data_IF_751689560929
#
_entry.id   IF_751689560929
#
_cell.length_a   1.000
_cell.length_b   1.000
_cell.length_c   1.000
_cell.angle_alpha   90.00
_cell.angle_beta   90.00
_cell.angle_gamma   90.00
#
_symmetry.space_group_name_H-M   'P 1'
#
loop_
_entity.id
_entity.type
_entity.pdbx_description
1 polymer ?
#
# COMPACT_ATOMS: atom_id res chain seq x y z
N UNK A 1 6.84 37.31 -33.52
CA UNK A 1 6.70 36.76 -31.83
C UNK A 1 5.88 35.84 -32.11
N UNK A 2 5.93 34.44 -33.44
CA UNK A 2 5.47 33.45 -33.51
C UNK A 2 5.74 32.02 -34.07
N UNK A 3 7.69 32.18 -33.66
CA UNK A 3 8.30 31.02 -33.91
C UNK A 3 8.88 30.64 -32.47
N UNK A 4 8.83 31.07 -31.15
CA UNK A 4 9.37 30.77 -30.16
C UNK A 4 7.79 29.54 -29.77
N UNK A 5 6.97 29.01 -29.90
CA UNK A 5 5.45 29.18 -29.26
C UNK A 5 5.55 27.84 -30.46
N UNK A 6 5.91 27.51 -31.59
CA UNK A 6 5.77 25.92 -32.27
C UNK A 6 7.04 24.99 -31.87
N UNK A 7 8.16 25.44 -31.10
CA UNK A 7 8.96 24.62 -30.62
C UNK A 7 8.75 24.40 -29.45
N UNK A 8 7.99 25.55 -28.48
CA UNK A 8 7.12 24.65 -27.40
C UNK A 8 6.38 23.25 -27.36
N UNK A 9 5.65 23.50 -27.96
CA UNK A 9 4.34 23.02 -28.47
C UNK A 9 4.95 21.41 -29.02
N UNK A 10 6.15 21.55 -29.44
CA UNK A 10 7.20 20.25 -30.20
C UNK A 10 7.46 19.31 -29.62
N UNK A 11 8.12 20.14 -28.22
CA UNK A 11 8.48 19.53 -27.46
C UNK A 11 7.65 18.51 -26.48
N UNK A 12 6.48 19.21 -26.29
CA UNK A 12 5.57 18.77 -25.49
C UNK A 12 4.91 17.74 -26.16
N UNK A 13 4.52 17.64 -27.13
CA UNK A 13 4.56 16.74 -28.42
C UNK A 13 5.60 15.56 -28.48
N UNK A 14 6.59 15.45 -27.45
CA UNK A 14 7.95 14.06 -27.39
C UNK A 14 7.89 13.86 -25.99
N UNK A 15 7.62 14.32 -24.82
CA UNK A 15 6.99 14.11 -23.64
C UNK A 15 6.38 12.96 -23.31
N UNK A 16 6.94 11.55 -22.61
CA UNK A 16 6.33 10.83 -22.48
C UNK A 16 6.28 10.87 -21.08
N UNK A 17 5.17 10.51 -20.54
CA UNK A 17 3.99 10.91 -19.11
C UNK A 17 3.33 9.32 -18.74
N UNK A 18 3.08 9.13 -17.53
CA UNK A 18 2.29 8.32 -17.09
C UNK A 18 1.68 8.92 -16.16
N UNK A 19 -0.11 8.59 -16.46
CA UNK A 19 -1.17 8.95 -15.11
C UNK A 19 -1.65 7.98 -14.44
N UNK A 20 -1.69 6.44 -14.50
CA UNK A 20 -1.66 5.54 -13.96
C UNK A 20 -1.46 5.81 -12.77
N UNK A 21 0.16 5.62 -12.14
CA UNK A 21 0.57 5.86 -11.05
C UNK A 21 0.78 6.92 -10.18
N UNK A 22 0.44 8.25 -10.56
CA UNK A 22 0.44 9.25 -9.59
C UNK A 22 -1.34 9.21 -9.44
N UNK A 23 -2.55 8.60 -10.41
CA UNK A 23 -3.72 8.35 -9.77
C UNK A 23 -3.96 7.41 -8.84
N UNK A 24 -3.05 6.03 -9.06
CA UNK A 24 -3.40 5.53 -7.95
C UNK A 24 -2.48 5.91 -6.60
N UNK A 25 -1.34 6.39 -6.90
CA UNK A 25 -0.72 7.29 -5.32
C UNK A 25 -2.27 8.31 -4.57
N UNK A 26 -2.44 9.01 -5.53
CA UNK A 26 -3.71 10.22 -5.50
C UNK A 26 -5.04 9.27 -4.60
N UNK A 27 -5.27 8.00 -5.33
CA UNK A 27 -6.20 7.22 -4.54
C UNK A 27 -6.18 6.45 -3.49
N UNK A 28 -5.17 5.85 -3.63
CA UNK A 28 -4.42 5.23 -2.28
C UNK A 28 -4.65 6.32 -0.98
N UNK A 29 -3.79 6.76 -1.45
CA UNK A 29 -3.68 8.18 -0.01
C UNK A 29 -5.08 8.81 0.45
N UNK A 30 -5.87 9.23 -0.36
CA UNK A 30 -6.96 9.04 0.14
C UNK A 30 -8.31 8.40 0.49
N UNK A 31 -7.77 7.54 0.55
CA UNK A 31 -8.68 6.22 0.73
C UNK A 31 -8.28 6.07 2.25
N UNK A 32 -6.85 5.53 2.04
CA UNK A 32 -6.30 5.72 3.68
C UNK A 32 -6.89 6.96 4.79
N UNK A 33 -6.45 7.89 4.10
CA UNK A 33 -6.65 9.11 4.55
C UNK A 33 -8.02 8.89 5.23
N UNK A 34 -9.40 8.83 4.57
CA UNK A 34 -10.84 8.77 5.35
C UNK A 34 -10.70 7.84 5.69
N UNK A 35 -10.34 6.61 5.88
CA UNK A 35 -10.77 5.54 6.71
C UNK A 35 -9.64 5.63 8.16
N UNK A 36 -8.61 6.65 7.86
CA UNK A 36 -8.31 6.84 9.42
C UNK A 36 -8.97 7.06 10.06
N UNK A 37 -10.35 7.97 10.05
CA UNK A 37 -11.25 8.90 10.73
C UNK A 37 -11.80 7.65 11.29
N UNK A 38 -12.14 6.84 10.85
CA UNK A 38 -13.11 5.83 11.28
C UNK A 38 -12.47 4.34 12.16
N UNK A 39 -11.49 4.50 11.41
CA UNK A 39 -10.71 3.46 12.17
C UNK A 39 -9.40 3.53 13.59
N UNK A 40 -8.91 4.75 13.39
CA UNK A 40 -7.98 5.53 14.65
C UNK A 40 -8.88 4.97 15.70
N UNK A 41 -9.83 5.25 15.94
CA UNK A 41 -10.54 5.06 17.62
C UNK A 41 -10.71 3.17 17.54
N UNK A 42 -11.03 2.61 16.63
CA UNK A 42 -10.55 1.22 16.91
C UNK A 42 -9.53 0.30 17.01
N UNK A 43 -8.72 1.24 16.37
CA UNK A 43 -7.09 0.80 16.59
C UNK A 43 -6.65 1.11 17.74
N UNK A 44 -6.48 2.63 18.30
CA UNK A 44 -6.12 2.92 19.32
C UNK A 44 -6.39 2.43 21.28
N UNK A 45 -7.60 1.96 21.10
CA UNK A 45 -8.06 1.14 21.93
C UNK A 45 -7.88 -0.44 22.35
N UNK A 46 -7.36 -0.78 20.96
CA UNK A 46 -6.61 -2.32 20.97
C UNK A 46 -5.34 -1.91 21.34
N UNK A 47 -4.36 -1.13 21.25
CA UNK A 47 -3.18 -0.96 20.94
C UNK A 47 -2.51 0.23 22.34
N UNK A 48 -3.54 0.16 23.36
CA UNK A 48 -3.30 0.74 24.86
C UNK A 48 -3.21 2.40 24.76
N UNK A 49 -3.66 2.89 23.44
CA UNK A 49 -3.36 4.02 22.73
C UNK A 49 -2.41 4.06 23.26
N UNK A 50 -0.98 3.26 23.09
CA UNK A 50 0.38 3.84 22.86
C UNK A 50 0.83 4.70 21.70
N UNK A 51 1.73 5.56 21.84
CA UNK A 51 1.90 6.97 20.77
C UNK A 51 3.36 6.52 20.20
N UNK A 52 3.93 6.80 19.18
CA UNK A 52 5.28 6.52 18.91
C UNK A 52 6.30 7.41 19.35
N UNK A 53 7.23 7.19 20.03
CA UNK A 53 8.22 8.49 19.92
C UNK A 53 9.00 8.43 19.24
N UNK A 54 9.85 9.92 19.17
CA UNK A 54 11.16 9.77 18.33
C UNK A 54 11.90 8.78 18.35
N UNK A 55 12.41 8.49 19.40
CA UNK A 55 13.26 6.96 20.02
C UNK A 55 12.70 5.99 18.86
N UNK A 56 11.37 5.27 18.85
CA UNK A 56 10.64 4.44 18.29
C UNK A 56 10.82 4.67 16.57
N UNK A 57 10.69 5.80 16.03
CA UNK A 57 10.67 6.45 14.74
C UNK A 57 12.09 6.35 14.09
N UNK A 58 13.07 6.55 15.23
CA UNK A 58 14.52 6.26 14.57
C UNK A 58 14.61 5.10 14.58
N UNK A 59 14.61 4.30 15.96
CA UNK A 59 14.66 2.77 15.58
C UNK A 59 13.82 1.80 14.39
N UNK A 60 12.79 2.68 13.94
CA UNK A 60 11.75 1.88 12.86
C UNK A 60 12.62 2.55 11.33
N UNK A 61 13.05 3.53 11.74
CA UNK A 61 13.82 3.87 10.26
C UNK A 61 15.54 2.82 9.88
N UNK A 62 16.14 2.79 11.16
CA UNK A 62 17.37 1.79 10.91
C UNK A 62 17.12 0.69 10.88
N UNK A 63 15.47 -0.06 11.28
CA UNK A 63 15.31 -1.64 11.21
C UNK A 63 15.16 -1.75 9.92
N UNK A 64 14.40 -0.91 9.05
CA UNK A 64 13.98 -0.94 7.78
C UNK A 64 15.23 -0.48 6.47
N UNK A 65 16.19 0.17 6.95
CA UNK A 65 17.57 0.26 6.35
C UNK A 65 18.68 -1.26 6.64
N UNK A 66 18.53 -1.26 7.68
CA UNK A 66 18.54 -2.89 7.63
C UNK A 66 18.40 -4.10 7.03
N UNK A 67 17.15 -4.05 7.08
CA UNK A 67 16.23 -5.32 7.25
C UNK A 67 16.83 -5.15 5.23
N UNK A 68 16.22 -4.33 4.77
CA UNK A 68 16.63 -4.19 2.95
C UNK A 68 17.90 -4.13 2.61
N UNK A 69 19.05 -3.23 3.59
CA UNK A 69 20.22 -3.93 2.79
C UNK A 69 21.14 -5.27 3.81
N UNK A 70 19.97 -6.38 4.16
CA UNK A 70 20.32 -7.71 4.70
C UNK A 70 19.18 -8.43 3.75
N UNK A 71 18.29 -7.92 3.15
CA UNK A 71 17.41 -8.88 2.00
C UNK A 71 18.20 -9.13 0.84
N UNK A 72 19.08 -8.40 0.28
CA UNK A 72 20.20 -9.07 -0.53
C UNK A 72 20.96 -10.40 -0.57
N UNK A 73 20.79 -10.89 0.98
CA UNK A 73 21.83 -12.09 1.32
C UNK A 73 20.95 -13.30 1.90
N UNK A 74 19.77 -12.73 1.98
CA UNK A 74 18.51 -13.45 2.47
C UNK A 74 18.03 -14.65 1.72
N UNK A 75 17.90 -15.83 1.66
CA UNK A 75 16.94 -16.64 0.76
C UNK A 75 16.39 -16.45 0.22
N UNK A 76 16.09 -16.50 -0.76
CA UNK A 76 14.04 -16.27 -1.66
C UNK A 76 13.33 -16.52 -0.82
N UNK A 77 13.25 -17.88 -0.77
CA UNK A 77 12.68 -18.37 0.77
C UNK A 77 11.99 -18.40 1.34
N UNK A 78 12.94 -17.83 2.11
CA UNK A 78 13.18 -17.08 3.67
C UNK A 78 12.37 -15.78 3.64
N UNK A 79 12.64 -14.85 2.53
CA UNK A 79 11.89 -14.17 2.05
C UNK A 79 10.40 -13.69 1.95
N UNK A 80 9.95 -14.82 1.20
CA UNK A 80 8.69 -15.29 0.48
C UNK A 80 7.84 -15.75 2.43
N UNK A 81 8.47 -16.55 2.88
CA UNK A 81 7.61 -16.66 4.40
C UNK A 81 7.21 -15.92 4.73
N UNK A 82 8.73 -14.97 5.53
CA UNK A 82 8.84 -13.67 6.37
C UNK A 82 7.20 -13.10 5.84
N UNK A 83 7.27 -12.60 4.43
CA UNK A 83 6.48 -11.47 3.76
C UNK A 83 5.02 -12.51 4.32
N UNK A 84 5.04 -13.55 3.69
CA UNK A 84 3.56 -14.61 3.36
C UNK A 84 2.76 -14.02 5.03
N UNK A 85 3.83 -14.64 5.88
CA UNK A 85 3.34 -14.23 7.24
C UNK A 85 2.88 -13.16 7.97
N UNK A 86 3.83 -12.40 7.54
CA UNK A 86 3.77 -11.13 7.88
C UNK A 86 2.41 -10.16 7.75
N UNK A 87 2.06 -10.64 6.28
CA UNK A 87 1.04 -10.18 5.57
C UNK A 87 -0.18 -10.58 5.91
N UNK A 88 -0.30 -12.16 6.13
CA UNK A 88 -1.56 -12.92 6.92
C UNK A 88 -1.58 -12.56 8.19
N UNK A 89 -0.26 -12.42 8.72
CA UNK A 89 -1.16 -11.52 10.20
C UNK A 89 -1.51 -10.27 10.44
N UNK A 90 -1.21 -9.36 9.48
CA UNK A 90 -1.41 -8.15 9.19
C UNK A 90 -3.15 -8.28 9.05
N UNK A 91 -3.57 -9.05 7.40
CA UNK A 91 -4.99 -9.10 7.15
C UNK A 91 -5.87 -9.75 8.52
N UNK A 92 -5.32 -10.91 9.28
CA UNK A 92 -5.88 -11.44 10.19
C UNK A 92 -6.00 -10.43 11.58
N UNK A 93 -4.98 -9.57 12.00
CA UNK A 93 -5.07 -8.84 12.91
C UNK A 93 -6.47 -7.75 12.01
N UNK A 94 -6.29 -6.89 11.12
CA UNK A 94 -7.14 -5.99 11.18
C UNK A 94 -8.72 -6.62 10.70
N UNK A 95 -8.88 -7.72 10.09
CA UNK A 95 -10.00 -8.79 10.22
C UNK A 95 -10.92 -8.75 11.45
N UNK A 96 -10.19 -9.20 12.67
CA UNK A 96 -9.86 -9.42 14.00
C UNK A 96 -10.86 -8.12 14.85
N UNK A 97 -10.07 -7.12 14.53
CA UNK A 97 -10.15 -5.74 15.18
C UNK A 97 -11.12 -4.85 14.41
N UNK A 98 -11.64 -5.44 13.14
CA UNK A 98 -13.06 -4.66 12.61
C UNK A 98 -14.33 -5.96 12.97
N UNK A 99 -13.65 -7.30 13.19
CA UNK A 99 -15.00 -8.73 13.04
C UNK A 99 -16.11 -8.17 14.26
N UNK A 100 -16.68 -6.99 14.92
CA UNK A 100 -17.44 -6.49 15.58
C UNK A 100 -18.51 -6.27 14.95
N UNK A 101 -19.06 -6.69 13.99
CA UNK A 101 -20.51 -6.46 12.94
C UNK A 101 -21.16 -7.09 13.31
N UNK A 102 -22.47 -6.03 13.05
CA UNK A 102 -23.91 -6.74 13.28
C UNK A 102 -24.16 -8.19 12.29
N UNK A 103 -24.51 -9.03 12.86
CA UNK A 103 -24.59 -10.55 12.42
C UNK A 103 -24.79 -10.36 11.05
N UNK A 104 -26.09 -9.62 10.40
CA UNK A 104 -26.53 -9.08 9.10
C UNK A 104 -25.12 -9.42 7.98
N UNK A 105 -24.26 -8.52 8.49
CA UNK A 105 -22.71 -8.08 7.98
C UNK A 105 -21.86 -8.97 7.92
N UNK A 106 -21.42 -9.42 9.05
CA UNK A 106 -21.10 -11.02 9.69
C UNK A 106 -21.32 -12.12 8.63
N UNK A 107 -22.59 -12.30 8.13
CA UNK A 107 -22.95 -13.28 7.24
C UNK A 107 -22.74 -12.76 5.37
N UNK A 108 -22.96 -11.69 5.66
CA UNK A 108 -22.78 -11.03 4.02
C UNK A 108 -21.31 -11.36 4.14
N UNK A 109 -20.19 -11.13 5.19
CA UNK A 109 -18.83 -11.50 5.04
C UNK A 109 -18.77 -13.02 4.72
N UNK A 110 -18.88 -13.70 5.24
CA UNK A 110 -19.17 -15.13 5.05
C UNK A 110 -19.55 -15.29 3.80
N UNK A 111 -20.52 -14.88 3.60
CA UNK A 111 -21.00 -15.58 2.28
C UNK A 111 -20.56 -15.05 1.35
N UNK A 112 -19.90 -13.74 1.19
CA UNK A 112 -19.07 -13.73 0.13
C UNK A 112 -17.64 -14.02 -0.07
N UNK A 113 -16.99 -14.57 1.23
CA UNK A 113 -15.93 -16.00 1.17
C UNK A 113 -16.58 -17.53 0.64
N UNK A 114 -17.92 -17.73 1.27
CA UNK A 114 -18.03 -18.63 0.19
C UNK A 114 -18.19 -18.91 -1.13
N UNK A 115 -18.84 -17.70 -1.69
CA UNK A 115 -19.29 -17.36 -3.04
C UNK A 115 -17.69 -17.52 -3.77
N UNK A 116 -16.98 -16.61 -3.45
CA UNK A 116 -15.60 -16.57 -4.13
C UNK A 116 -14.27 -17.67 -4.18
N UNK A 117 -14.75 -18.23 -2.84
CA UNK A 117 -14.02 -19.85 -2.83
C UNK A 117 -14.95 -20.92 -3.50
N UNK A 118 -16.33 -20.72 -3.66
CA UNK A 118 -16.56 -21.68 -4.86
C UNK A 118 -16.45 -21.63 -5.57
N UNK A 119 -16.47 -20.48 -6.33
CA UNK A 119 -16.00 -19.89 -7.74
C UNK A 119 -14.91 -20.32 -7.97
N UNK A 120 -13.24 -19.93 -7.32
CA UNK A 120 -11.88 -20.20 -7.18
C UNK A 120 -12.26 -21.82 -7.88
N UNK A 121 -12.91 -22.45 -6.21
CA UNK A 121 -12.39 -23.77 -6.57
C UNK A 121 -12.90 -24.89 -7.82
N UNK A 122 -13.98 -24.28 -8.29
CA UNK A 122 -14.46 -24.69 -9.58
C UNK A 122 -13.71 -24.13 -10.68
N UNK A 123 -13.60 -23.20 -11.13
CA UNK A 123 -12.31 -22.46 -12.25
C UNK A 123 -11.19 -23.42 -11.79
N UNK A 124 -10.80 -23.78 -10.69
CA UNK A 124 -9.13 -24.64 -10.26
C UNK A 124 -9.65 -26.09 -10.57
N UNK A 125 -10.53 -26.55 -10.56
CA UNK A 125 -11.07 -28.36 -11.43
C UNK A 125 -11.14 -28.15 -12.82
N UNK A 126 -11.52 -27.16 -13.12
CA UNK A 126 -11.48 -27.06 -15.29
C UNK A 126 -10.28 -26.50 -16.09
N UNK A 127 -9.96 -25.85 -15.25
CA UNK A 127 -8.23 -25.15 -15.53
C UNK A 127 -7.26 -26.62 -15.57
N UNK A 128 -7.51 -27.53 -16.16
CA UNK A 128 -6.78 -28.95 -16.32
C UNK A 128 -5.39 -28.77 -16.93
N UNK A 129 -5.56 -27.93 -17.93
CA UNK A 129 -4.43 -27.73 -18.95
C UNK A 129 -3.14 -26.80 -18.72
N UNK A 130 -3.99 -25.91 -17.16
CA UNK A 130 -2.65 -24.33 -17.22
C UNK A 130 -1.38 -25.17 -15.75
N UNK A 131 -1.71 -25.99 -15.03
CA UNK A 131 -1.07 -26.04 -13.92
C UNK A 131 -0.63 -27.65 -13.77
N UNK A 132 0.71 -27.54 -13.82
CA UNK A 132 1.15 -29.49 -13.55
C UNK A 132 0.63 -29.87 -12.27
N UNK A 133 -0.36 -30.79 -12.09
CA UNK A 133 -0.09 -31.60 -10.63
C UNK A 133 -0.56 -30.69 -9.54
N UNK A 134 -0.44 -29.69 -9.73
CA UNK A 134 -1.22 -28.97 -8.49
C UNK A 134 -2.48 -28.04 -8.32
N UNK A 135 -3.34 -28.01 -9.60
CA UNK A 135 -4.89 -27.48 -9.73
C UNK A 135 -5.72 -28.34 -8.81
N UNK A 136 -5.46 -29.79 -8.96
CA UNK A 136 -6.20 -30.70 -8.17
C UNK A 136 -6.01 -30.01 -6.57
N UNK A 137 -4.89 -29.97 -5.86
CA UNK A 137 -4.67 -29.28 -4.56
C UNK A 137 -5.09 -27.91 -4.41
N UNK A 138 -5.02 -27.08 -5.46
CA UNK A 138 -5.61 -25.77 -5.46
C UNK A 138 -7.30 -26.00 -5.17
N UNK A 139 -7.82 -26.96 -6.02
CA UNK A 139 -9.52 -27.27 -6.19
C UNK A 139 -9.75 -27.65 -4.54
N UNK A 140 -8.93 -28.17 -3.76
CA UNK A 140 -9.01 -29.33 -2.89
C UNK A 140 -9.14 -27.92 -1.49
N UNK A 141 -7.88 -27.22 -1.81
CA UNK A 141 -7.46 -25.80 -0.98
C UNK A 141 -9.24 -24.64 -1.19
N UNK A 142 -9.71 -24.65 -2.13
CA UNK A 142 -10.82 -23.96 -2.19
C UNK A 142 -12.01 -24.26 -1.64
N UNK A 143 -11.89 -25.42 -1.68
CA UNK A 143 -13.43 -26.30 -0.97
C UNK A 143 -13.31 -26.56 0.19
N UNK A 144 -11.99 -26.61 0.77
CA UNK A 144 -11.45 -26.63 1.81
C UNK A 144 -12.13 -25.27 2.95
N UNK A 145 -11.94 -23.95 2.21
CA UNK A 145 -12.21 -22.74 2.28
C UNK A 145 -13.74 -22.45 2.70
N UNK A 146 -14.03 -23.08 1.38
CA UNK A 146 -15.69 -22.87 1.15
C UNK A 146 -16.25 -23.86 2.56
N UNK A 147 -16.03 -24.92 2.37
CA UNK A 147 -16.52 -25.25 3.94
C UNK A 147 -16.38 -25.14 5.51
N UNK A 148 -15.21 -24.28 5.06
CA UNK A 148 -14.90 -23.82 6.75
C UNK A 148 -16.02 -22.10 6.62
N UNK A 149 -16.49 -21.06 5.65
CA UNK A 149 -17.02 -20.47 5.25
C UNK A 149 -18.43 -20.52 5.39
N UNK A 150 -18.92 -21.71 4.97
CA UNK A 150 -19.74 -22.20 5.44
C UNK A 150 -20.15 -22.44 6.89
N UNK A 151 -18.99 -23.75 7.37
CA UNK A 151 -19.54 -23.74 9.07
C UNK A 151 -19.38 -22.68 9.47
N UNK A 152 -18.83 -21.30 9.27
CA UNK A 152 -18.70 -20.24 9.70
C UNK A 152 -20.27 -19.24 9.47
N UNK A 153 -21.10 -19.36 8.49
CA UNK A 153 -22.50 -19.13 8.80
C UNK A 153 -22.81 -19.86 9.39
N UNK A 154 -23.82 -21.09 9.55
CA UNK A 154 -24.26 -22.11 10.37
C UNK A 154 -23.53 -21.67 11.82
N UNK A 155 -22.45 -21.54 12.12
CA UNK A 155 -22.34 -21.29 13.44
C UNK A 155 -22.21 -19.97 13.82
N UNK A 156 -22.52 -18.86 12.94
CA UNK A 156 -22.82 -17.47 13.10
C UNK A 156 -24.70 -17.39 13.37
N UNK A 157 -25.70 -18.27 13.07
CA UNK A 157 -26.62 -18.37 12.93
C UNK A 157 -27.04 -19.01 13.91
N UNK A 158 -26.45 -19.84 14.94
CA UNK A 158 -26.65 -20.55 16.32
C UNK A 158 -26.49 -19.99 17.33
N UNK A 159 -25.40 -19.14 16.80
CA UNK A 159 -24.55 -18.47 18.29
C UNK A 159 -25.21 -16.49 18.48
N UNK A 160 -25.77 -16.96 19.92
CA UNK A 160 -26.63 -15.84 20.31
C UNK A 160 -26.01 -14.76 20.81
N UNK A 161 -24.51 -15.09 21.10
CA UNK A 161 -23.55 -14.12 21.81
C UNK A 161 -23.16 -13.44 20.70
N UNK A 162 -22.90 -11.83 21.14
CA UNK A 162 -21.64 -10.92 20.10
C UNK A 162 -20.51 -10.70 20.47
N UNK A 163 -19.81 -12.12 20.54
CA UNK A 163 -18.45 -11.58 20.99
C UNK A 163 -17.81 -11.52 19.89
N UNK A 164 -16.08 -11.44 19.60
CA UNK A 164 -15.12 -11.02 19.31
C UNK A 164 -15.39 -12.45 18.27
N UNK A 165 -15.75 -12.11 16.54
CA UNK A 165 -15.38 -13.28 15.70
C UNK A 165 -14.20 -13.67 14.95
N UNK A 166 -13.45 -14.01 16.18
CA UNK A 166 -11.86 -14.59 15.21
C UNK A 166 -12.28 -15.69 14.06
N UNK A 167 -13.57 -16.56 13.79
CA UNK A 167 -13.69 -17.23 12.82
C UNK A 167 -13.30 -15.97 11.19
N UNK A 168 -13.80 -15.11 11.47
CA UNK A 168 -14.25 -14.19 10.30
C UNK A 168 -12.57 -13.67 9.56
N UNK A 169 -11.67 -13.37 11.27
CA UNK A 169 -10.16 -13.04 10.77
C UNK A 169 -9.38 -14.21 10.03
N UNK A 170 -9.58 -15.38 9.96
CA UNK A 170 -8.80 -16.17 9.39
C UNK A 170 -9.09 -16.61 8.23
N UNK A 171 -10.35 -15.65 7.34
CA UNK A 171 -10.86 -16.18 5.84
C UNK A 171 -10.09 -14.84 4.93
N UNK A 172 -9.86 -13.41 5.30
CA UNK A 172 -8.80 -13.32 4.39
C UNK A 172 -7.58 -13.89 3.89
N UNK A 173 -6.94 -14.05 5.40
CA UNK A 173 -5.85 -14.44 5.65
C UNK A 173 -5.07 -15.70 5.03
N UNK A 174 -6.04 -16.82 5.34
CA UNK A 174 -6.26 -18.06 4.63
C UNK A 174 -6.67 -17.75 2.50
N UNK A 175 -7.04 -16.84 2.39
CA UNK A 175 -7.62 -16.97 0.93
C UNK A 175 -6.52 -16.36 0.50
N UNK A 176 -5.73 -15.30 0.97
CA UNK A 176 -4.75 -14.57 0.44
C UNK A 176 -3.24 -15.84 0.57
N UNK A 177 -2.97 -17.03 1.32
CA UNK A 177 -2.47 -17.47 1.54
C UNK A 177 -2.04 -18.32 0.17
N UNK A 178 -4.05 -19.07 0.20
CA UNK A 178 -4.26 -19.97 -0.91
C UNK A 178 -3.93 -19.46 -2.25
N UNK A 179 -4.36 -18.43 -2.71
CA UNK A 179 -4.22 -17.87 -4.18
C UNK A 179 -2.81 -17.66 -4.18
N UNK A 180 -1.95 -17.20 -3.27
CA UNK A 180 -0.59 -17.13 -3.07
C UNK A 180 0.29 -18.24 -3.96
N UNK A 181 -0.10 -19.46 -3.08
CA UNK A 181 0.62 -20.72 -3.00
C UNK A 181 0.04 -21.01 -4.86
N UNK A 182 -1.37 -21.17 -5.02
CA UNK A 182 -1.38 -22.11 -6.14
C UNK A 182 -1.83 -21.05 -7.59
N UNK A 183 -1.88 -19.46 -7.56
CA UNK A 183 -2.27 -18.90 -8.59
C UNK A 183 -1.18 -17.63 -8.46
N UNK A 184 0.36 -17.63 -8.07
CA UNK A 184 1.13 -16.91 -8.04
C UNK A 184 2.00 -16.66 -9.63
N UNK A 185 1.69 -18.05 -10.47
CA UNK A 185 2.42 -18.16 -11.68
C UNK A 185 1.03 -17.86 -12.69
N UNK A 186 0.25 -17.84 -12.35
CA UNK A 186 -1.15 -17.77 -13.47
C UNK A 186 -0.93 -15.76 -13.66
N UNK A 187 -1.61 -15.93 -14.83
CA UNK A 187 -1.76 -14.75 -15.71
C UNK A 187 -2.72 -13.76 -15.23
N UNK A 188 -3.61 -13.90 -13.78
CA UNK A 188 -4.51 -13.38 -12.87
C UNK A 188 -4.32 -13.04 -11.88
N UNK A 189 -2.64 -13.48 -11.20
CA UNK A 189 -2.40 -12.96 -9.89
C UNK A 189 -0.93 -11.56 -10.48
N UNK A 190 -0.21 -12.02 -11.49
CA UNK A 190 0.24 -10.43 -12.18
C UNK A 190 -0.46 -10.25 -13.21
N UNK A 191 -0.72 -8.95 -13.96
CA UNK A 191 -0.73 -7.93 -13.15
C UNK A 191 -1.78 -7.48 -11.90
N UNK A 192 -3.03 -8.31 -12.19
CA UNK A 192 -4.22 -7.98 -11.36
C UNK A 192 -4.34 -8.33 -9.65
N UNK A 193 -3.96 -9.23 -9.40
CA UNK A 193 -4.44 -9.56 -7.79
C UNK A 193 -3.37 -9.35 -7.22
N UNK A 194 -1.85 -9.15 -7.64
CA UNK A 194 -0.59 -8.66 -7.09
C UNK A 194 -0.79 -7.05 -6.86
N UNK A 195 -1.25 -6.36 -7.84
CA UNK A 195 -1.53 -5.19 -7.39
C UNK A 195 -2.67 -4.83 -6.43
N UNK A 196 -3.80 -4.98 -6.54
CA UNK A 196 -4.88 -5.20 -5.34
C UNK A 196 -4.72 -5.31 -4.18
N UNK A 197 -3.58 -6.48 -4.04
CA UNK A 197 -3.40 -6.85 -2.97
C UNK A 197 -2.16 -6.16 -2.13
N UNK A 198 -1.12 -5.68 -3.26
CA UNK A 198 0.12 -4.20 -2.91
C UNK A 198 -0.73 -3.13 -2.69
N UNK A 199 -2.02 -2.49 -3.18
CA UNK A 199 -2.58 -1.56 -3.05
C UNK A 199 -3.54 -1.86 -1.41
N UNK A 200 -4.11 -3.25 -0.86
CA UNK A 200 -4.56 -3.15 0.27
C UNK A 200 -3.35 -3.42 1.19
N UNK A 201 -2.62 -3.87 1.30
CA UNK A 201 -1.33 -4.01 2.02
C UNK A 201 -0.85 -2.62 2.29
N UNK A 202 -0.78 -1.68 1.43
CA UNK A 202 -0.36 -0.15 1.57
C UNK A 202 -1.06 0.45 2.24
N UNK A 203 -2.39 0.34 2.41
CA UNK A 203 -4.01 1.24 3.12
C UNK A 203 -3.57 0.74 4.60
N UNK A 204 -3.89 -0.67 4.13
CA UNK A 204 -3.43 -1.88 6.38
C UNK A 204 -2.65 -1.20 6.60
N UNK A 205 -1.51 -0.65 6.13
CA UNK A 205 -0.13 -0.48 6.79
C UNK A 205 -0.13 0.73 7.24
N UNK A 206 -0.93 1.91 6.07
CA UNK A 206 -0.71 3.46 6.27
C UNK A 206 -1.79 3.19 7.38
N UNK A 207 -2.82 2.77 7.31
CA UNK A 207 -4.32 2.61 8.92
C UNK A 207 -3.44 2.11 10.42
N UNK A 208 -2.22 1.56 10.20
CA UNK A 208 -2.03 0.67 11.48
C UNK A 208 -1.22 1.74 11.48
N UNK A 209 0.34 2.61 10.83
CA UNK A 209 1.10 3.66 11.52
C UNK A 209 0.65 4.69 11.71
N UNK A 210 -0.43 4.84 11.02
CA UNK A 210 -1.15 6.65 11.08
C UNK A 210 -2.21 6.69 12.36
N UNK A 211 -2.01 5.13 13.12
CA UNK A 211 -3.19 5.71 14.27
C UNK A 211 -1.78 5.85 15.58
N UNK A 212 -0.77 4.90 15.47
CA UNK A 212 0.54 4.93 16.14
C UNK A 212 1.25 6.26 16.02
N UNK A 213 1.55 6.66 14.81
CA UNK A 213 2.30 8.19 14.76
C UNK A 213 1.75 9.50 15.23
N UNK A 214 2.82 10.29 15.90
CA UNK A 214 1.88 11.71 16.17
C UNK A 214 2.75 12.59 14.91
N UNK A 215 2.15 13.86 15.14
CA UNK A 215 2.29 14.95 13.92
C UNK A 215 4.13 14.94 14.22
N UNK A 216 4.55 15.22 15.45
CA UNK A 216 5.67 15.78 15.34
C UNK A 216 6.68 14.34 15.04
N UNK A 217 6.83 12.88 15.41
CA UNK A 217 7.08 11.53 15.02
C UNK A 217 6.88 11.29 13.69
N UNK A 218 6.50 12.13 13.17
CA UNK A 218 5.70 11.99 11.35
C UNK A 218 7.21 12.83 11.01
N UNK A 219 6.98 13.56 11.39
CA UNK A 219 8.09 14.98 10.86
C UNK A 219 9.40 14.65 10.31
N UNK A 220 10.07 13.55 12.03
CA UNK A 220 11.48 13.26 12.45
C UNK A 220 11.34 12.05 11.53
N UNK A 221 10.38 11.11 10.93
CA UNK A 221 10.35 9.89 10.43
C UNK A 221 10.45 10.06 8.78
N UNK A 222 9.97 11.35 8.16
CA UNK A 222 10.07 11.55 6.58
C UNK A 222 11.13 12.54 6.64
N UNK A 223 12.08 12.53 7.57
CA UNK A 223 13.43 13.45 7.32
C UNK A 223 14.39 12.22 7.23
N UNK A 224 14.10 11.55 8.17
CA UNK A 224 15.01 10.47 7.85
C UNK A 224 15.11 9.31 7.39
N UNK A 225 13.46 9.05 6.96
CA UNK A 225 13.10 7.81 5.88
C UNK A 225 13.61 8.26 4.32
N UNK A 226 13.23 10.00 4.10
CA UNK A 226 14.09 10.43 2.81
C UNK A 226 15.67 10.22 2.89
N UNK A 227 16.05 10.41 4.04
CA UNK A 227 17.87 10.77 3.74
C UNK A 227 18.10 8.90 3.64
N UNK A 228 17.19 8.20 4.05
CA UNK A 228 18.12 7.00 4.05
C UNK A 228 17.49 6.09 2.71
N UNK A 229 16.52 7.21 1.84
CA UNK A 229 16.34 6.60 0.48
C UNK A 229 17.00 7.30 -0.08
N UNK A 230 17.66 8.35 -0.41
CA UNK A 230 18.59 8.94 -1.49
C UNK A 230 20.03 7.82 -0.87
N UNK A 231 20.31 7.86 0.22
CA UNK A 231 21.27 7.05 0.45
C UNK A 231 21.11 5.39 -0.47
N UNK A 232 19.59 5.02 -0.13
CA UNK A 232 20.06 3.33 -0.70
C UNK A 232 19.45 3.62 -2.20
N UNK A 233 19.22 4.28 -2.52
CA UNK A 233 19.11 4.78 -4.11
C UNK A 233 20.14 4.95 -5.02
N UNK A 234 20.40 6.64 -4.44
CA UNK A 234 21.55 7.12 -4.96
C UNK A 234 23.02 6.60 -4.97
N UNK A 235 23.29 6.39 -3.51
CA UNK A 235 24.52 6.01 -3.49
C UNK A 235 24.91 5.01 -3.30
N UNK A 236 24.25 4.13 -2.53
CA UNK A 236 24.67 2.60 -2.48
C UNK A 236 23.96 1.81 -3.92
N UNK A 237 22.38 1.90 -4.32
CA UNK A 237 21.82 1.43 -5.32
C UNK A 237 21.27 -0.14 -5.28
N UNK A 238 21.19 -0.18 -3.75
CA UNK A 238 21.46 -1.81 -2.82
C UNK A 238 19.50 -1.84 -2.77
N UNK A 239 18.23 -0.70 -2.92
CA UNK A 239 16.90 -0.94 -3.46
C UNK A 239 16.79 -1.31 -4.20
N UNK A 240 17.17 -1.33 -5.43
CA UNK A 240 17.19 -1.70 -7.10
C UNK A 240 17.57 -3.03 -6.92
N UNK A 241 18.58 -3.36 -6.11
CA UNK A 241 19.23 -4.95 -6.22
C UNK A 241 18.05 -5.58 -5.37
N UNK A 242 17.32 -5.14 -4.45
CA UNK A 242 16.39 -5.91 -3.02
C UNK A 242 15.48 -5.90 -4.18
N UNK A 243 14.77 -4.82 -4.82
CA UNK A 243 13.80 -4.91 -5.85
C UNK A 243 13.42 -6.39 -6.95
N UNK A 244 14.80 -5.93 -7.43
CA UNK A 244 14.94 -7.75 -8.39
C UNK A 244 14.89 -8.68 -7.79
N UNK A 245 15.11 -8.62 -6.72
CA UNK A 245 15.12 -10.29 -5.97
C UNK A 245 13.71 -10.64 -5.43
N UNK A 246 13.23 -9.54 -5.17
CA UNK A 246 11.65 -9.24 -4.17
C UNK A 246 10.76 -9.24 -5.40
N UNK A 247 10.82 -8.48 -6.69
CA UNK A 247 9.83 -9.05 -7.86
C UNK A 247 9.75 -10.24 -8.61
N UNK A 248 11.30 -11.07 -8.68
CA UNK A 248 11.16 -12.05 -8.71
C UNK A 248 10.43 -13.24 -8.09
N UNK A 249 10.03 -13.08 -7.46
CA UNK A 249 8.84 -13.98 -5.93
C UNK A 249 7.42 -13.81 -6.35
N UNK A 250 7.20 -12.40 -7.59
CA UNK A 250 5.83 -11.81 -7.11
C UNK A 250 5.10 -11.57 -5.76
N UNK A 251 5.55 -11.36 -4.70
CA UNK A 251 5.34 -10.63 -3.74
C UNK A 251 4.39 -9.07 -3.77
N UNK A 252 3.14 -9.23 -3.26
CA UNK A 252 3.02 -7.51 -3.29
C UNK A 252 4.04 -6.90 -2.65
N UNK A 253 4.52 -6.39 -2.84
CA UNK A 253 5.85 -5.45 -2.64
C UNK A 253 5.99 -4.31 -3.27
N UNK A 254 5.28 -4.29 -4.50
CA UNK A 254 4.85 -3.31 -5.33
C UNK A 254 3.73 -3.21 -6.16
N UNK A 255 3.18 -1.88 -6.68
CA UNK A 255 2.30 -1.79 -7.56
C UNK A 255 2.81 -1.52 -8.55
N UNK A 256 2.32 -2.43 -9.80
CA UNK A 256 2.90 -2.35 -11.01
C UNK A 256 2.19 -1.88 -12.29
N UNK A 257 2.05 -0.60 -12.84
CA UNK A 257 0.61 -0.68 -14.01
C UNK A 257 1.13 0.03 -15.04
N UNK A 258 0.24 -0.37 -15.96
CA UNK A 258 1.24 0.00 -17.59
C UNK A 258 0.54 1.21 -17.57
N UNK A 259 1.32 1.97 -18.78
CA UNK A 259 1.39 3.76 -18.56
C UNK A 259 0.51 3.59 -19.11
N UNK A 260 -0.57 5.33 -18.70
CA UNK A 260 -1.24 5.74 -19.67
C UNK A 260 -1.37 7.12 -19.83
N UNK A 261 -0.59 7.75 -21.24
CA UNK A 261 -0.79 6.51 -22.08
C UNK A 261 -0.09 5.36 -22.71
N UNK A 262 -0.31 4.65 -23.27
CA UNK A 262 0.64 3.29 -23.10
C UNK A 262 1.58 3.42 -23.81
N UNK A 263 2.78 3.01 -24.02
CA UNK A 263 3.79 3.08 -24.62
C UNK A 263 4.07 1.58 -25.09
N UNK A 264 3.87 1.36 -25.58
CA UNK A 264 4.77 0.24 -26.43
C UNK A 264 5.74 -0.02 -27.31
N UNK A 265 7.13 -0.81 -26.55
CA UNK A 265 8.05 -1.28 -27.28
C UNK A 265 8.21 -1.89 -27.68
N UNK A 266 9.27 -2.44 -28.50
CA UNK A 266 9.77 -3.69 -29.23
C UNK A 266 9.27 -5.07 -28.56
N UNK A 267 9.69 -5.06 -27.28
CA UNK A 267 9.57 -5.62 -26.24
C UNK A 267 8.24 -5.74 -25.35
N UNK A 268 7.01 -5.28 -25.72
CA UNK A 268 5.97 -4.95 -25.11
C UNK A 268 5.34 -3.49 -24.61
N UNK A 269 4.08 -3.80 -23.75
CA UNK A 269 3.53 -2.59 -23.08
C UNK A 269 4.84 -2.14 -21.65
N UNK A 270 5.27 -0.96 -22.65
CA UNK A 270 5.89 -0.23 -20.63
C UNK A 270 5.23 -0.43 -19.27
N UNK A 271 5.32 -1.02 -18.25
CA UNK A 271 4.93 -1.17 -16.86
C UNK A 271 5.82 -0.09 -15.99
N UNK A 272 5.29 0.97 -14.84
CA UNK A 272 5.90 1.41 -14.36
C UNK A 272 5.47 0.55 -13.03
N UNK A 273 6.39 0.76 -11.72
CA UNK A 273 6.57 -0.20 -10.62
C UNK A 273 6.41 0.61 -9.71
N UNK A 274 5.93 1.05 -8.18
CA UNK A 274 6.14 2.17 -6.95
C UNK A 274 5.80 1.14 -6.12
N UNK A 275 7.18 1.44 -5.12
CA UNK A 275 7.11 -0.01 -3.73
C UNK A 275 6.48 0.95 -3.00
N UNK A 276 5.82 -0.05 -2.04
CA UNK A 276 4.66 -0.02 -1.34
C UNK A 276 5.38 0.90 -0.10
N UNK A 277 6.38 1.14 0.12
CA UNK A 277 7.06 2.04 1.42
C UNK A 277 6.69 3.71 0.52
N UNK A 278 6.69 3.86 -0.80
CA UNK A 278 6.17 5.21 -1.51
C UNK A 278 4.74 5.55 -0.90
N UNK A 279 4.13 4.98 -1.40
CA UNK A 279 2.34 4.67 -0.31
C UNK A 279 2.26 4.54 0.01
N UNK A 280 3.03 4.07 1.31
CA UNK A 280 2.91 4.11 2.82
C UNK A 280 3.14 5.51 2.98
N UNK A 281 4.88 6.33 2.80
CA UNK A 281 5.15 7.30 3.34
C UNK A 281 4.05 8.48 2.70
N UNK A 282 3.48 8.61 1.51
CA UNK A 282 2.24 10.00 0.88
C UNK A 282 1.21 9.40 1.75
N UNK A 283 0.74 8.26 2.03
CA UNK A 283 -0.75 7.72 3.06
C UNK A 283 -0.51 8.70 4.67
N UNK A 284 1.03 8.22 4.89
CA UNK A 284 1.28 8.29 6.53
C UNK A 284 0.91 10.01 6.23
N UNK A 285 1.70 10.95 5.73
CA UNK A 285 2.07 12.11 5.86
C UNK A 285 0.59 12.96 5.69
N UNK A 286 -0.32 12.48 4.38
CA UNK A 286 -1.40 13.14 4.29
C UNK A 286 -2.23 12.62 5.39
N UNK A 287 -2.33 11.20 5.97
CA UNK A 287 -3.41 11.42 7.11
C UNK A 287 -2.95 11.94 8.52
N UNK A 288 -1.37 12.22 8.44
CA UNK A 288 -1.35 13.13 9.83
C UNK A 288 -1.52 14.64 9.52
N UNK A 289 -1.39 15.43 8.09
CA UNK A 289 -1.62 16.32 7.54
C UNK A 289 -3.43 16.49 8.19
N UNK A 290 -3.87 15.47 7.56
CA UNK A 290 -5.81 15.68 8.11
C UNK A 290 -6.19 15.92 9.07
N UNK A 291 -5.07 15.24 10.63
CA UNK A 291 -5.39 15.15 12.04
C UNK A 291 -4.87 16.54 12.14
N UNK A 292 -3.94 17.31 12.02
CA UNK A 292 -3.23 18.53 12.37
C UNK A 292 -3.68 19.29 11.60
N UNK A 293 -4.06 19.66 10.38
CA UNK A 293 -4.53 20.76 9.53
C UNK A 293 -6.08 20.59 8.90
N UNK A 294 -6.66 19.73 9.41
CA UNK A 294 -8.12 19.14 8.71
C UNK A 294 -8.24 18.84 7.37
N UNK A 295 -9.22 17.88 6.97
CA UNK A 295 -9.89 17.70 5.63
C UNK A 295 -9.05 18.58 4.04
N UNK A 296 -9.58 19.84 4.51
CA UNK A 296 -9.06 20.40 2.74
C UNK A 296 -7.74 20.61 2.89
N UNK A 297 -6.73 20.40 3.67
CA UNK A 297 -5.26 20.33 3.80
C UNK A 297 -4.67 19.25 3.28
N UNK A 298 -5.34 18.41 3.98
CA UNK A 298 -5.03 16.96 3.43
C UNK A 298 -5.13 16.58 2.11
N UNK A 299 -6.78 17.27 1.11
CA UNK A 299 -6.53 16.17 -0.38
C UNK A 299 -5.49 16.85 -1.05
N UNK A 300 -5.70 18.34 -0.53
CA UNK A 300 -4.68 19.38 -1.29
C UNK A 300 -3.48 19.02 -0.99
N UNK A 301 -2.63 18.42 -0.26
CA UNK A 301 -1.60 17.89 0.22
C UNK A 301 -1.48 16.03 -0.77
N UNK A 302 -2.57 15.74 -1.13
CA UNK A 302 -2.59 14.61 -1.59
C UNK A 302 -2.61 14.61 -3.00
N UNK A 303 -3.27 15.75 -3.55
CA UNK A 303 -3.20 16.35 -4.70
C UNK A 303 -1.44 16.86 -5.38
N UNK A 304 -1.30 17.79 -4.31
CA UNK A 304 -0.01 18.38 -4.55
C UNK A 304 1.29 17.33 -4.62
N UNK A 305 0.85 16.02 -3.27
CA UNK A 305 2.38 14.58 -3.94
C UNK A 305 2.12 14.13 -5.08
N UNK A 306 0.80 13.54 -5.95
CA UNK A 306 0.61 13.11 -6.71
C UNK A 306 1.13 14.07 -8.16
N UNK A 307 0.75 15.45 -7.93
CA UNK A 307 0.99 16.28 -8.86
C UNK A 307 2.97 16.32 -9.29
N UNK A 308 3.63 16.89 -8.18
CA UNK A 308 4.70 16.36 -8.08
C UNK A 308 5.77 14.95 -8.49
N UNK A 309 4.59 14.07 -8.13
CA UNK A 309 5.00 12.36 -8.67
C UNK A 309 4.75 12.66 -10.12
N UNK A 310 3.83 12.77 -10.23
CA UNK A 310 3.91 12.94 -12.17
C UNK A 310 4.80 13.77 -12.87
N UNK A 311 5.13 15.08 -12.74
CA UNK A 311 6.01 15.58 -13.22
C UNK A 311 7.16 14.88 -12.70
N UNK A 312 7.63 14.70 -11.82
CA UNK A 312 8.69 13.87 -11.58
C UNK A 312 9.33 12.24 -12.51
N UNK A 313 7.77 11.94 -12.57
CA UNK A 313 7.64 10.47 -13.56
C UNK A 313 8.03 10.60 -14.74
N UNK A 314 7.53 11.79 -15.25
CA UNK A 314 7.47 12.39 -16.96
C UNK A 314 9.02 12.79 -17.18
N UNK A 315 9.54 13.31 -15.81
CA UNK A 315 11.47 13.43 -16.36
C UNK A 315 11.98 12.69 -16.10
N UNK A 316 11.32 11.58 -15.62
CA UNK A 316 12.59 10.28 -15.34
C UNK A 316 12.18 9.57 -16.85
N UNK A 317 10.99 9.63 -17.21
CA UNK A 317 10.88 8.72 -18.76
C UNK A 317 11.43 9.30 -19.79
N UNK A 318 10.74 10.37 -19.98
CA UNK A 318 11.74 11.43 -21.28
C UNK A 318 13.35 10.88 -20.79
N UNK A 319 13.62 11.47 -19.99
CA UNK A 319 15.71 11.42 -19.66
C UNK A 319 15.95 10.22 -19.58
N UNK A 320 15.20 9.17 -19.67
CA UNK A 320 15.57 7.89 -19.15
C UNK A 320 16.40 7.33 -17.86
N UNK A 321 15.87 8.02 -17.19
CA UNK A 321 16.53 8.23 -15.73
C UNK A 321 16.65 6.64 -15.60
N UNK A 322 17.74 6.01 -14.45
CA UNK A 322 17.21 4.26 -14.26
C UNK A 322 16.46 4.30 -13.14
N UNK A 323 16.84 4.81 -11.60
CA UNK A 323 16.07 5.11 -10.82
C UNK A 323 16.09 6.66 -9.66
N UNK A 324 15.12 6.66 -9.49
CA UNK A 324 14.83 8.08 -8.43
C UNK A 324 14.39 7.39 -7.36
N UNK A 325 14.93 8.17 -5.88
CA UNK A 325 13.85 8.37 -4.60
C UNK A 325 12.87 8.90 -4.77
N UNK A 326 11.64 7.90 -4.35
CA UNK A 326 10.21 8.01 -4.37
C UNK A 326 10.11 8.90 -3.14
N UNK A 327 10.46 8.80 -1.90
CA UNK A 327 10.25 10.03 -0.66
C UNK A 327 10.82 11.44 -1.19
N UNK A 328 11.30 11.41 -2.13
CA UNK A 328 12.02 12.75 -2.55
C UNK A 328 10.74 13.41 -3.11
N UNK A 329 10.64 13.01 -4.21
CA UNK A 329 8.83 13.12 -5.33
C UNK A 329 7.83 13.39 -4.00
N UNK A 330 7.70 12.69 -3.07
CA UNK A 330 6.99 13.11 -2.05
C UNK A 330 6.74 14.31 -1.36
N UNK A 331 8.16 14.24 -0.70
CA UNK A 331 8.04 15.79 0.21
C UNK A 331 8.11 16.85 -0.84
N UNK A 332 8.69 17.08 -2.03
CA UNK A 332 8.62 18.07 -2.67
C UNK A 332 7.46 18.46 -3.06
N UNK A 333 6.55 17.42 -3.40
CA UNK A 333 4.78 18.10 -3.01
C UNK A 333 4.00 18.83 -1.95
N UNK A 334 4.61 17.75 -0.93
CA UNK A 334 3.87 18.35 -0.18
C UNK A 334 4.14 19.71 0.79
N UNK A 335 6.23 19.37 0.96
CA UNK A 335 6.76 20.93 2.26
C UNK A 335 5.96 22.04 1.45
N UNK A 336 6.42 22.62 0.30
CA UNK A 336 6.12 23.79 -0.36
C UNK A 336 4.15 24.34 0.62
N UNK A 337 3.41 22.79 -0.06
CA UNK A 337 2.14 23.34 0.72
C UNK A 337 2.00 23.25 2.10
N UNK A 338 2.83 22.83 2.88
CA UNK A 338 3.16 23.08 4.48
C UNK A 338 3.59 24.53 4.36
N UNK A 339 5.05 24.87 4.26
CA UNK A 339 5.37 26.11 4.50
C UNK A 339 4.13 27.68 3.75
N UNK A 340 3.74 27.29 3.40
CA UNK A 340 2.13 28.15 2.35
C UNK A 340 1.44 28.17 3.70
N UNK A 341 0.52 27.66 4.16
CA UNK A 341 0.12 27.35 5.13
C UNK A 341 1.06 28.04 6.47
N UNK A 342 1.94 27.76 6.96
CA UNK A 342 2.46 28.05 7.60
C UNK A 342 2.85 29.89 7.50
N UNK A 343 3.16 29.93 6.61
CA UNK A 343 3.22 31.55 6.23
C UNK A 343 1.25 32.56 6.27
N UNK A 344 0.71 31.82 5.73
CA UNK A 344 -0.42 32.63 5.98
C UNK A 344 -1.19 32.59 6.94
N UNK A 345 -0.57 31.35 7.93
CA UNK A 345 -0.88 31.56 9.66
C UNK A 345 0.02 32.16 10.29
N UNK A 346 0.46 33.57 10.05
CA UNK A 346 1.11 33.74 11.59
C UNK A 346 0.67 33.70 12.37
N UNK A 347 1.14 32.72 13.24
CA UNK A 347 1.13 32.76 14.79
C UNK A 347 0.91 34.20 15.18
N UNK A 348 -0.46 34.13 15.62
CA UNK A 348 -1.03 35.62 16.81
C UNK A 348 -0.62 34.88 17.91
N UNK A 349 1.24 35.28 18.29
CA UNK A 349 1.66 34.85 19.38
C UNK A 349 1.85 35.97 20.08
N UNK A 350 1.00 37.13 19.90
CA UNK A 350 1.31 38.23 21.21
C UNK A 350 -0.11 38.25 22.33
N UNK A 351 -0.66 38.17 23.12
CA UNK A 351 -1.24 38.63 24.63
C UNK A 351 -2.68 37.70 24.77
N UNK A 352 -2.80 37.04 25.49
CA UNK A 352 -3.43 36.74 27.13
C UNK A 352 -3.16 35.86 27.74
N UNK A 353 -2.16 35.71 28.18
CA UNK A 353 -2.26 35.04 29.62
C UNK A 353 -2.22 36.39 30.15
N UNK A 354 -4.13 36.11 30.99
CA UNK A 354 -4.59 37.46 32.22
C UNK A 354 -6.04 37.30 32.05
N UNK A 355 -7.15 36.49 32.51
CA UNK A 355 -7.77 36.96 33.22
C UNK A 355 -8.72 35.45 33.77
#
# INVERSE_FOLDING_TARGET
>A
MGLRFKCLFSLIALMYFDVAMPLTLFAVTLVATFLNDKVERKLRMTFEEKEFGAKDAVMLVAAISLAISLMVFIPQMAVMVIFLFAYAALLFLFTYIFSDFKKIKAQLFCAAFLTVSFIAATISLFSLDVLEGLSAYGAAAFFSLFGFSFIAITYEEIETRGGRRWYLAILPSALFIILYVFYNKSSIWFPYLLNMYGIIFAILVILYLGALFTWKTTLIFAGLLTVADIVLVLVTGTMVSAATHVTALRLPVLVTLPTIPEITTRWGTLYISLGLGDFFFAGLIAVQTYKKHGRQLAVLSAAAIAASFFIFEALILTFNLRAFPGTLMIICGWLPLLLLKALKTPKIFSVNQNL
#
